data_IF_789584890373
#
_entry.id   IF_789584890373
#
_cell.length_a   1.000
_cell.length_b   1.000
_cell.length_c   1.000
_cell.angle_alpha   90.00
_cell.angle_beta   90.00
_cell.angle_gamma   90.00
#
_symmetry.space_group_name_H-M   'P 1'
#
loop_
_entity.id
_entity.type
_entity.pdbx_description
1 polymer ?
#
# COMPACT_ATOMS: atom_id res chain seq x y z
N UNK A 1 8.79 -0.69 4.08
CA UNK A 1 7.53 -0.49 2.74
C UNK A 1 6.37 0.40 3.28
N UNK A 2 5.70 0.13 4.62
CA UNK A 2 5.01 0.72 5.21
C UNK A 2 5.00 2.06 5.40
N UNK A 3 5.89 2.32 5.61
CA UNK A 3 6.63 4.07 5.69
C UNK A 3 6.32 4.74 4.85
N UNK A 4 6.47 4.48 3.39
CA UNK A 4 6.63 4.78 1.94
C UNK A 4 5.38 5.06 1.70
N UNK A 5 4.10 4.42 1.86
CA UNK A 5 2.95 4.23 1.80
C UNK A 5 2.39 5.25 2.28
N UNK A 6 2.43 5.08 3.82
CA UNK A 6 1.73 6.02 4.50
C UNK A 6 2.04 7.17 4.58
N UNK A 7 3.43 7.86 4.30
CA UNK A 7 4.06 9.03 3.64
C UNK A 7 3.15 9.45 2.56
N UNK A 8 2.62 8.71 1.55
CA UNK A 8 1.96 9.17 0.34
C UNK A 8 0.41 9.36 0.68
N UNK A 9 -0.27 8.13 1.11
CA UNK A 9 -1.53 8.32 1.15
C UNK A 9 -1.76 9.43 2.65
N UNK A 10 -0.68 9.33 3.31
CA UNK A 10 -1.28 10.06 5.13
C UNK A 10 -2.10 8.93 5.77
N UNK A 11 -1.61 9.55 7.30
CA UNK A 11 -1.92 8.82 8.36
C UNK A 11 -3.75 8.15 8.72
N UNK A 12 -4.46 9.43 8.61
CA UNK A 12 -5.66 9.21 8.19
C UNK A 12 -6.17 7.71 7.06
N UNK A 13 -5.92 8.03 6.12
CA UNK A 13 -6.25 6.83 4.95
C UNK A 13 -5.72 5.76 5.19
N UNK A 14 -4.65 5.70 5.68
CA UNK A 14 -3.97 4.41 6.31
C UNK A 14 -5.29 3.59 7.28
N UNK A 15 -4.69 4.75 8.34
CA UNK A 15 -5.88 3.86 9.57
C UNK A 15 -7.19 3.44 9.07
N UNK A 16 -8.02 4.00 7.93
CA UNK A 16 -9.02 3.60 7.33
C UNK A 16 -8.70 2.36 6.44
N UNK A 17 -7.73 1.94 5.75
CA UNK A 17 -7.20 1.14 4.41
C UNK A 17 -7.67 -0.35 4.98
N UNK A 18 -7.53 -1.19 4.13
CA UNK A 18 -7.82 -2.45 4.20
C UNK A 18 -6.35 -2.80 4.05
N UNK A 19 -5.16 -2.20 4.50
CA UNK A 19 -4.02 -2.61 4.52
C UNK A 19 -3.44 -2.88 6.16
N UNK A 20 -4.21 -1.78 6.92
CA UNK A 20 -4.19 -1.91 8.24
C UNK A 20 -5.00 -2.88 8.98
N UNK A 21 -6.22 -3.12 8.19
CA UNK A 21 -6.83 -4.12 8.83
C UNK A 21 -6.49 -5.53 8.44
N UNK A 22 -5.94 -5.92 7.60
CA UNK A 22 -5.23 -7.34 6.94
C UNK A 22 -3.62 -7.48 7.68
N UNK A 23 -3.14 -6.09 7.57
CA UNK A 23 -1.75 -6.15 8.73
C UNK A 23 -1.79 -6.91 10.25
N UNK A 24 -3.45 -6.03 10.66
CA UNK A 24 -3.53 -6.19 11.91
C UNK A 24 -3.74 -7.82 12.28
N UNK A 25 -4.68 -8.12 11.21
CA UNK A 25 -5.17 -10.09 11.06
C UNK A 25 -3.38 -10.56 10.98
N UNK A 26 -2.80 -10.49 10.99
CA UNK A 26 -1.22 -11.43 10.20
C UNK A 26 -1.99 -11.53 8.93
N UNK A 27 -2.50 -11.03 8.59
CA UNK A 27 -2.47 -11.54 6.68
C UNK A 27 -1.90 -10.62 5.82
N UNK A 28 -0.62 -10.93 6.09
CA UNK A 28 0.90 -10.32 5.23
C UNK A 28 0.28 -10.20 3.78
N UNK A 29 0.38 -11.19 2.89
CA UNK A 29 -0.38 -11.57 1.97
C UNK A 29 -1.19 -10.77 0.98
N UNK A 30 -2.33 -10.45 2.10
CA UNK A 30 -3.50 -9.66 1.33
C UNK A 30 -2.99 -8.11 1.97
N UNK A 31 -2.08 -8.07 2.78
CA UNK A 31 -2.05 -6.39 3.08
C UNK A 31 -0.81 -6.12 2.65
N UNK A 32 -0.10 -6.92 1.89
CA UNK A 32 0.58 -6.36 0.83
C UNK A 32 0.17 -6.30 -0.68
N UNK A 33 -0.81 -7.29 -1.30
CA UNK A 33 -2.11 -6.78 -2.50
C UNK A 33 -2.53 -6.03 -2.35
N UNK A 34 -3.29 -5.61 -1.13
CA UNK A 34 -3.59 -3.71 -0.80
C UNK A 34 -2.81 -2.55 -1.01
N UNK A 35 -1.70 -2.92 -1.24
CA UNK A 35 -1.41 -1.80 -2.03
C UNK A 35 -1.40 -1.46 -3.17
N UNK A 36 -2.06 -2.34 -4.18
CA UNK A 36 -2.13 -1.87 -5.08
C UNK A 36 -3.44 -1.21 -5.74
N UNK A 37 -3.77 -1.51 -4.47
CA UNK A 37 -5.75 -0.13 -4.30
C UNK A 37 -5.09 1.32 -4.37
N UNK A 38 -4.14 1.87 -3.97
CA UNK A 38 -3.46 3.17 -3.96
C UNK A 38 -2.94 3.73 -5.09
N UNK A 39 -3.43 3.69 -6.41
CA UNK A 39 -2.32 3.69 -7.40
C UNK A 39 -2.76 5.09 -8.19
N UNK A 40 -3.83 6.01 -7.75
CA UNK A 40 -4.41 6.89 -8.11
C UNK A 40 -3.53 8.37 -8.37
N UNK A 41 -3.17 9.04 -8.58
CA UNK A 41 -2.76 10.67 -8.60
C UNK A 41 -3.38 11.36 -9.24
N UNK A 42 -4.09 12.46 -8.28
CA UNK A 42 -5.69 13.87 -9.23
C UNK A 42 -6.35 12.94 -10.25
N UNK A 43 -6.54 13.16 -11.15
CA UNK A 43 -7.23 12.52 -12.03
C UNK A 43 -6.50 11.34 -13.04
N UNK A 44 -5.50 11.24 -12.56
CA UNK A 44 -4.76 9.77 -13.17
C UNK A 44 -4.83 8.59 -12.35
N UNK A 45 -5.52 7.98 -12.95
CA UNK A 45 -6.07 6.28 -11.56
C UNK A 45 -4.59 5.35 -11.57
N UNK A 46 -3.88 5.86 -12.61
CA UNK A 46 -2.54 4.28 -12.40
C UNK A 46 -1.33 5.21 -12.27
N UNK A 47 -1.38 6.40 -12.26
CA UNK A 47 0.45 6.70 -12.26
C UNK A 47 1.42 6.17 -11.23
N UNK A 48 0.63 5.88 -9.86
CA UNK A 48 1.41 5.59 -8.82
C UNK A 48 1.03 3.81 -9.26
N UNK A 49 0.78 3.19 -9.83
CA UNK A 49 1.11 1.69 -9.66
C UNK A 49 2.43 1.27 -9.81
N UNK A 50 3.51 1.98 -10.25
CA UNK A 50 4.67 1.60 -10.19
C UNK A 50 5.67 1.34 -8.75
N UNK A 51 5.23 2.44 -8.69
CA UNK A 51 5.38 2.66 -6.75
C UNK A 51 4.84 1.73 -6.28
N UNK A 52 3.45 1.41 -6.10
CA UNK A 52 2.72 0.38 -5.52
C UNK A 52 3.24 -0.87 -5.51
N UNK A 53 3.82 -1.40 -6.73
CA UNK A 53 4.25 -2.63 -7.16
C UNK A 53 5.68 -2.81 -6.37
N UNK A 54 6.92 -1.81 -6.37
CA UNK A 54 7.87 -1.79 -5.80
C UNK A 54 7.65 -1.62 -3.92
N UNK A 55 6.58 -1.30 -3.52
CA UNK A 55 6.71 -1.25 -2.00
C UNK A 55 6.01 -2.53 -1.73
N UNK A 56 5.08 -3.24 -2.40
CA UNK A 56 4.25 -4.88 -2.16
C UNK A 56 5.52 -5.68 -2.10
N UNK A 57 6.40 -5.15 -3.47
CA UNK A 57 8.14 -5.78 -2.99
C UNK A 57 8.74 -5.80 -2.35
N UNK A 58 8.83 -4.97 -1.40
CA UNK A 58 9.74 -4.58 -0.53
C UNK A 58 8.56 -4.95 0.95
N UNK A 59 7.46 -4.80 0.72
CA UNK A 59 6.67 -5.65 2.17
C UNK A 59 6.99 -6.91 2.15
N UNK A 60 6.91 -7.75 0.93
CA UNK A 60 6.94 -9.08 0.83
C UNK A 60 8.94 -9.77 1.25
N UNK A 61 9.55 -8.40 1.23
CA UNK A 61 11.03 -9.13 1.10
C UNK A 61 11.38 -9.50 -0.24
N UNK A 62 11.15 -8.79 -1.58
CA UNK A 62 11.24 -9.81 -2.92
C UNK A 62 12.36 -8.63 -3.03
N UNK A 63 13.08 -7.54 -2.39
CA UNK A 63 13.89 -6.43 -3.36
C UNK A 63 15.35 -6.61 -2.52
#
# INVERSE_FOLDING_TARGET
ALCSLIFNIGASAFIGSSVRRHLNAGDYAAAADDFLKWTRSGNNPTLLAPRRGRERAMFLGRV
#
